data_IF_823099766649
#
_entry.id   IF_823099766649
#
_cell.length_a   1.000
_cell.length_b   1.000
_cell.length_c   1.000
_cell.angle_alpha   90.00
_cell.angle_beta   90.00
_cell.angle_gamma   90.00
#
_symmetry.space_group_name_H-M   'P 1'
#
loop_
_entity.id
_entity.type
_entity.pdbx_description
1 polymer ?
#
# COMPACT_ATOMS: atom_id res chain seq x y z
N UNK A 1 -36.38 32.96 17.62
CA UNK A 1 -35.44 32.98 16.32
C UNK A 1 -33.87 33.17 17.06
N UNK A 2 -33.26 32.07 17.97
CA UNK A 2 -32.27 31.70 18.26
C UNK A 2 -31.03 31.46 16.50
N UNK A 3 -30.57 32.51 15.78
CA UNK A 3 -29.33 32.52 15.04
C UNK A 3 -28.56 31.73 15.57
N UNK A 4 -28.10 30.76 15.14
CA UNK A 4 -27.00 29.42 15.35
C UNK A 4 -26.43 30.13 13.87
N UNK A 5 -25.02 31.20 14.55
CA UNK A 5 -24.31 31.09 14.01
C UNK A 5 -23.49 29.84 12.96
N UNK A 6 -23.70 29.41 12.32
CA UNK A 6 -22.69 27.96 11.53
C UNK A 6 -21.47 28.44 11.50
N UNK A 7 -20.66 27.57 12.73
CA UNK A 7 -19.51 27.10 12.88
C UNK A 7 -18.97 27.39 11.38
N UNK A 8 -17.94 28.49 11.03
CA UNK A 8 -17.29 28.24 9.69
C UNK A 8 -16.17 27.23 9.60
N UNK A 9 -16.32 25.73 8.70
CA UNK A 9 -15.00 24.91 9.00
C UNK A 9 -14.19 25.12 8.19
N UNK A 10 -13.26 25.27 8.64
CA UNK A 10 -11.58 25.64 8.10
C UNK A 10 -11.42 24.97 6.76
N UNK A 11 -11.86 23.81 6.40
CA UNK A 11 -11.39 22.74 5.12
C UNK A 11 -12.77 23.38 4.25
N UNK A 12 -13.95 24.69 3.97
CA UNK A 12 -14.67 24.79 3.12
C UNK A 12 -14.23 26.51 2.97
N UNK A 13 -13.60 27.28 3.99
CA UNK A 13 -12.92 28.61 3.89
C UNK A 13 -11.36 28.30 2.84
N UNK A 14 -10.78 27.21 2.91
CA UNK A 14 -9.52 26.99 2.33
C UNK A 14 -10.29 26.71 0.85
N UNK A 15 -10.97 26.23 0.61
CA UNK A 15 -11.73 25.67 -0.78
C UNK A 15 -12.74 26.76 -1.22
N UNK A 16 -12.67 27.56 -0.78
CA UNK A 16 -13.40 28.78 -1.40
C UNK A 16 -12.33 29.57 -2.05
N UNK A 17 -11.60 29.53 -2.47
CA UNK A 17 -10.60 30.13 -2.95
C UNK A 17 -10.35 29.99 -4.15
N UNK A 18 -10.38 30.74 -5.36
CA UNK A 18 -11.00 30.73 -6.80
C UNK A 18 -9.16 30.03 -7.00
N UNK A 19 -7.90 30.55 -6.59
CA UNK A 19 -6.80 29.89 -7.09
C UNK A 19 -7.28 28.69 -6.72
N UNK A 20 -7.45 28.06 -5.46
CA UNK A 20 -7.27 26.38 -4.90
C UNK A 20 -8.29 25.90 -5.85
N UNK A 21 -9.50 26.24 -6.12
CA UNK A 21 -10.66 25.50 -7.05
C UNK A 21 -10.44 25.38 -8.73
N UNK A 22 -9.55 26.58 -9.26
CA UNK A 22 -9.24 26.94 -10.67
C UNK A 22 -7.77 25.68 -10.68
N UNK A 23 -6.89 25.27 -9.75
CA UNK A 23 -5.82 24.37 -9.84
C UNK A 23 -6.24 23.04 -10.08
N UNK A 24 -6.97 22.94 -8.77
CA UNK A 24 -7.62 21.70 -9.41
C UNK A 24 -8.75 21.24 -10.25
N UNK A 25 -9.54 22.20 -10.67
CA UNK A 25 -9.94 21.70 -11.87
C UNK A 25 -9.51 21.54 -13.06
N UNK A 26 -8.21 22.42 -13.06
CA UNK A 26 -7.49 22.57 -14.48
C UNK A 26 -6.47 21.19 -14.82
N UNK A 27 -6.08 20.51 -13.58
CA UNK A 27 -5.39 19.19 -13.06
C UNK A 27 -6.56 17.98 -13.39
N UNK A 28 -7.61 18.38 -13.11
CA UNK A 28 -8.80 17.31 -13.00
C UNK A 28 -9.52 17.09 -14.07
N UNK A 29 -9.19 17.95 -15.31
CA UNK A 29 -10.04 18.08 -16.26
C UNK A 29 -9.31 16.92 -17.28
N UNK A 30 -10.99 16.53 -17.45
CA UNK A 30 -10.86 14.87 -18.69
C UNK A 30 -10.30 13.99 -17.63
N UNK A 31 -9.86 14.18 -16.40
CA UNK A 31 -9.15 12.47 -15.59
C UNK A 31 -10.80 12.17 -14.85
N UNK A 32 -10.57 11.14 -14.50
CA UNK A 32 -11.42 10.76 -13.51
C UNK A 32 -11.03 10.77 -11.93
N UNK A 33 -12.20 11.61 -11.70
CA UNK A 33 -12.10 12.18 -10.33
C UNK A 33 -12.42 10.99 -9.41
N UNK A 34 -11.70 11.50 -7.57
CA UNK A 34 -11.91 10.83 -6.51
C UNK A 34 -11.90 11.74 -5.43
N UNK A 35 -12.60 11.69 -4.68
CA UNK A 35 -12.73 12.64 -3.04
C UNK A 35 -12.65 11.82 -2.17
N UNK A 36 -11.90 12.16 -0.94
CA UNK A 36 -11.57 11.25 0.25
C UNK A 36 -11.95 12.27 1.46
N UNK A 37 -12.90 11.79 2.09
CA UNK A 37 -13.04 12.08 3.36
C UNK A 37 -13.47 11.41 4.39
N UNK A 38 -14.06 11.55 5.47
CA UNK A 38 -14.32 10.66 6.88
C UNK A 38 -14.00 11.06 8.21
N UNK A 39 -14.80 11.00 8.79
CA UNK A 39 -14.66 11.21 10.80
C UNK A 39 -13.24 10.77 11.12
N UNK A 40 -12.46 10.87 12.21
CA UNK A 40 -11.50 10.44 12.55
C UNK A 40 -11.74 8.68 12.62
N UNK A 41 -10.78 7.68 12.47
CA UNK A 41 -11.47 6.64 12.19
C UNK A 41 -11.81 5.61 11.21
N UNK A 42 -12.74 6.42 10.54
CA UNK A 42 -12.93 6.13 8.65
C UNK A 42 -12.78 6.92 7.49
N UNK A 43 -12.90 5.92 6.88
CA UNK A 43 -11.62 6.31 5.17
C UNK A 43 -13.00 6.11 4.30
N UNK A 44 -13.58 6.78 4.07
CA UNK A 44 -14.70 7.25 2.70
C UNK A 44 -14.09 8.21 1.14
N UNK A 45 -13.66 6.67 0.66
CA UNK A 45 -12.85 7.29 -1.03
C UNK A 45 -13.84 6.35 -1.99
N UNK A 46 -13.94 8.08 -2.57
CA UNK A 46 -15.57 8.10 -3.41
C UNK A 46 -15.12 8.52 -4.91
N UNK A 47 -15.26 7.59 -6.30
CA UNK A 47 -15.09 7.96 -7.49
C UNK A 47 -16.32 7.78 -8.33
N UNK A 48 -17.39 7.84 -7.90
CA UNK A 48 -18.57 7.75 -8.60
C UNK A 48 -19.82 8.59 -7.89
N UNK A 49 -20.84 9.04 -8.59
CA UNK A 49 -21.59 9.31 -7.86
C UNK A 49 -22.69 8.22 -7.67
N UNK A 50 -23.53 8.55 -6.40
CA UNK A 50 -25.08 7.10 -6.59
C UNK A 50 -25.59 6.44 -7.43
N UNK A 51 -25.32 7.51 -8.99
CA UNK A 51 -26.02 6.81 -10.02
C UNK A 51 -25.16 6.09 -10.78
N UNK A 52 -23.89 6.12 -10.30
CA UNK A 52 -22.65 4.63 -10.37
C UNK A 52 -21.93 5.89 -11.83
N UNK A 53 -22.42 7.13 -12.35
CA UNK A 53 -21.77 7.81 -13.25
C UNK A 53 -20.37 8.06 -12.82
N UNK A 54 -18.78 8.34 -13.06
CA UNK A 54 -17.94 8.51 -12.50
C UNK A 54 -17.80 10.09 -12.10
N UNK A 55 -16.93 9.92 -10.98
CA UNK A 55 -16.80 11.66 -10.52
C UNK A 55 -15.84 12.77 -12.10
N UNK A 56 -15.76 13.50 -12.10
CA UNK A 56 -15.21 14.22 -12.65
C UNK A 56 -15.18 15.74 -12.41
N UNK A 57 -14.66 16.56 -12.62
CA UNK A 57 -14.44 17.79 -12.79
C UNK A 57 -14.08 18.45 -13.92
N UNK A 58 -14.36 19.73 -14.14
CA UNK A 58 -13.96 20.65 -15.10
C UNK A 58 -13.69 22.09 -15.44
N UNK A 59 -14.17 22.27 -14.13
CA UNK A 59 -14.46 24.13 -13.68
C UNK A 59 -13.95 23.81 -12.56
N UNK A 60 -13.86 25.30 -12.03
CA UNK A 60 -13.75 25.29 -10.70
C UNK A 60 -15.08 25.64 -9.89
N UNK A 61 -16.42 25.67 -10.52
CA UNK A 61 -17.74 25.85 -10.16
C UNK A 61 -17.77 23.99 -9.46
N UNK A 62 -17.16 22.71 -10.64
CA UNK A 62 -17.91 21.98 -10.55
C UNK A 62 -16.71 21.06 -9.53
N UNK A 63 -15.76 21.76 -8.64
CA UNK A 63 -14.64 21.24 -7.19
C UNK A 63 -15.72 21.89 -6.16
N UNK A 64 -16.07 23.00 -6.37
CA UNK A 64 -17.39 23.29 -5.75
C UNK A 64 -18.87 22.74 -4.75
N UNK A 65 -19.15 22.33 -6.09
CA UNK A 65 -20.27 21.59 -6.23
C UNK A 65 -20.20 19.79 -5.94
N UNK A 66 -18.95 19.67 -5.87
CA UNK A 66 -18.44 18.07 -5.32
C UNK A 66 -18.06 18.17 -3.48
N UNK A 67 -17.45 19.36 -3.29
CA UNK A 67 -17.61 19.34 -1.96
C UNK A 67 -18.64 19.46 -1.45
N UNK A 68 -19.82 20.41 -1.83
CA UNK A 68 -20.69 20.60 -1.12
C UNK A 68 -21.90 19.44 -1.06
N UNK A 69 -21.91 18.43 -2.24
CA UNK A 69 -22.04 17.53 -2.37
C UNK A 69 -22.39 16.58 -1.26
N UNK A 70 -20.71 15.85 -1.16
CA UNK A 70 -20.71 15.21 -0.51
C UNK A 70 -20.15 15.94 1.20
N UNK A 71 -20.69 17.17 1.66
CA UNK A 71 -20.20 18.02 3.08
C UNK A 71 -20.40 17.04 3.60
N UNK A 72 -21.68 16.04 4.03
CA UNK A 72 -21.69 14.84 5.29
C UNK A 72 -20.64 13.45 5.10
N UNK A 73 -19.52 13.71 4.40
CA UNK A 73 -18.33 12.78 4.38
C UNK A 73 -16.84 13.66 5.07
N UNK A 74 -17.04 15.19 5.47
CA UNK A 74 -16.06 16.24 5.22
C UNK A 74 -14.84 15.81 4.41
N UNK A 75 -15.33 15.72 3.16
CA UNK A 75 -14.40 15.76 2.07
C UNK A 75 -12.99 15.94 2.60
N UNK A 76 -11.67 16.11 2.07
CA UNK A 76 -10.72 16.67 2.73
C UNK A 76 -9.82 16.89 1.38
N UNK A 77 -9.50 15.77 0.89
CA UNK A 77 -8.49 15.46 -0.58
C UNK A 77 -9.21 14.88 -1.76
N UNK A 78 -9.08 15.80 -2.60
CA UNK A 78 -9.57 15.69 -4.32
C UNK A 78 -8.60 15.07 -5.06
N UNK A 79 -8.49 14.08 -6.24
CA UNK A 79 -7.40 13.33 -6.71
C UNK A 79 -7.99 13.18 -8.02
N UNK A 80 -6.68 13.40 -9.12
CA UNK A 80 -6.89 13.14 -10.46
C UNK A 80 -6.37 11.45 -10.75
N UNK A 81 -7.14 11.09 -11.91
CA UNK A 81 -6.09 9.67 -12.26
C UNK A 81 -4.93 9.89 -13.51
N UNK A 82 -4.25 9.47 -13.53
CA UNK A 82 -3.16 8.87 -14.04
C UNK A 82 -3.72 9.42 -15.67
N UNK A 83 -4.73 8.72 -15.79
CA UNK A 83 -5.10 8.75 -16.96
C UNK A 83 -6.07 10.41 -17.71
N UNK A 84 -6.03 10.63 -18.59
CA UNK A 84 -7.34 11.38 -19.57
C UNK A 84 -7.83 10.90 -20.29
N UNK A 85 -9.10 10.96 -20.35
CA UNK A 85 -10.27 10.02 -21.46
C UNK A 85 -10.81 10.97 -22.30
N UNK A 86 -11.15 10.47 -23.73
CA UNK A 86 -11.68 11.22 -24.25
C UNK A 86 -13.12 11.18 -23.88
N UNK A 87 -13.34 10.39 -22.83
CA UNK A 87 -15.02 10.54 -22.66
C UNK A 87 -15.51 10.10 -20.91
N UNK A 88 -15.71 10.63 -20.05
CA UNK A 88 -16.24 9.67 -18.81
C UNK A 88 -17.69 10.31 -18.46
N UNK A 89 -18.16 9.32 -19.24
CA UNK A 89 -19.76 8.96 -19.53
C UNK A 89 -20.23 8.21 -18.87
N UNK A 90 -19.46 6.63 -18.63
CA UNK A 90 -19.64 5.57 -17.96
C UNK A 90 -18.26 4.66 -17.19
N UNK A 91 -18.75 3.34 -16.47
CA UNK A 91 -17.67 2.71 -16.17
C UNK A 91 -16.99 2.14 -17.16
N UNK A 92 -17.70 1.38 -18.26
CA UNK A 92 -17.34 1.04 -19.35
C UNK A 92 -16.15 1.94 -19.90
N UNK A 93 -16.67 3.66 -20.09
CA UNK A 93 -15.61 4.31 -21.10
C UNK A 93 -14.15 4.92 -20.11
N UNK A 94 -14.10 4.60 -18.60
CA UNK A 94 -12.93 4.29 -17.65
C UNK A 94 -12.14 3.25 -17.93
N UNK A 95 -12.72 2.20 -18.40
CA UNK A 95 -12.07 0.99 -18.47
C UNK A 95 -11.50 0.40 -20.03
N UNK A 96 -11.68 1.22 -21.25
CA UNK A 96 -11.41 1.32 -22.08
C UNK A 96 -10.64 1.38 -22.34
N UNK A 97 -9.24 0.77 -23.14
CA UNK A 97 -7.67 0.92 -23.34
C UNK A 97 -7.97 2.39 -24.69
N UNK A 98 -8.82 2.14 -25.67
CA UNK A 98 -8.94 3.30 -26.56
C UNK A 98 -9.13 4.74 -26.21
N UNK A 99 -10.19 5.14 -25.27
CA UNK A 99 -10.82 5.94 -24.65
C UNK A 99 -9.67 6.42 -23.99
N UNK A 100 -8.61 6.07 -23.78
CA UNK A 100 -7.52 7.17 -22.88
C UNK A 100 -6.81 7.76 -23.90
N UNK A 101 -7.07 9.19 -23.92
CA UNK A 101 -6.60 9.96 -24.64
C UNK A 101 -4.99 10.68 -24.02
N UNK A 102 -4.56 10.30 -23.10
CA UNK A 102 -3.55 10.95 -22.47
C UNK A 102 -3.39 10.42 -21.37
N UNK A 103 -1.77 9.93 -20.78
CA UNK A 103 -1.65 9.37 -19.36
C UNK A 103 -0.06 10.06 -18.82
N UNK A 104 0.10 10.81 -17.86
CA UNK A 104 1.02 11.16 -16.93
C UNK A 104 2.11 10.30 -16.38
N UNK A 105 3.21 10.22 -17.15
CA UNK A 105 4.37 9.21 -16.22
C UNK A 105 4.69 10.42 -15.21
N UNK A 106 4.43 9.58 -13.89
CA UNK A 106 4.50 9.62 -12.57
C UNK A 106 5.86 9.14 -11.76
N UNK A 107 6.65 9.84 -11.12
CA UNK A 107 7.41 8.57 -10.36
C UNK A 107 6.90 8.91 -8.65
N UNK A 108 6.59 8.18 -8.33
CA UNK A 108 5.94 8.09 -7.07
C UNK A 108 7.20 8.06 -5.52
N UNK A 109 7.37 8.93 -4.85
CA UNK A 109 8.40 9.15 -3.93
C UNK A 109 8.01 9.21 -2.90
N UNK A 110 7.58 8.12 -1.61
CA UNK A 110 6.88 8.06 -0.71
C UNK A 110 8.52 8.17 0.87
N UNK A 111 8.27 8.89 1.56
CA UNK A 111 9.55 9.41 2.72
C UNK A 111 8.63 9.36 3.82
N UNK A 112 9.29 9.95 5.10
CA UNK A 112 9.32 10.60 6.28
C UNK A 112 8.98 12.06 6.13
N UNK A 113 8.18 12.78 6.94
CA UNK A 113 8.17 14.28 6.72
C UNK A 113 9.29 14.81 7.08
N UNK A 114 9.88 14.23 8.62
CA UNK A 114 11.17 14.71 8.96
C UNK A 114 12.15 14.26 8.21
N UNK A 115 12.47 13.78 6.85
CA UNK A 115 12.80 13.40 6.09
C UNK A 115 13.27 13.58 5.08
N UNK A 116 11.99 15.03 4.88
CA UNK A 116 12.01 15.13 3.38
C UNK A 116 13.13 15.95 2.22
N UNK A 117 13.81 15.88 2.81
CA UNK A 117 15.56 16.39 1.77
C UNK A 117 16.08 15.36 0.95
N UNK A 118 16.41 14.19 1.78
CA UNK A 118 16.32 12.72 0.94
C UNK A 118 15.19 12.75 0.08
N UNK A 119 14.23 12.82 0.39
CA UNK A 119 12.75 12.76 -0.76
C UNK A 119 13.44 13.45 -1.73
N UNK A 120 13.91 14.89 -1.69
CA UNK A 120 13.84 15.93 -2.61
C UNK A 120 15.76 15.39 -2.95
N UNK A 121 16.11 14.50 -2.89
CA UNK A 121 17.63 14.31 -3.09
C UNK A 121 17.23 13.21 -4.13
N UNK A 122 16.12 12.71 -4.23
CA UNK A 122 16.12 11.19 -4.84
C UNK A 122 15.09 11.75 -6.11
N UNK A 123 14.23 12.98 -6.08
CA UNK A 123 13.28 13.78 -6.51
C UNK A 123 14.75 14.14 -7.90
N UNK A 124 15.27 15.03 -7.43
CA UNK A 124 16.97 15.43 -7.62
C UNK A 124 17.62 14.51 -9.49
N UNK A 125 17.61 12.77 -8.75
CA UNK A 125 18.54 12.17 -9.16
C UNK A 125 17.32 11.58 -10.59
N UNK A 126 16.15 11.53 -10.38
CA UNK A 126 15.08 11.41 -11.17
C UNK A 126 15.44 12.34 -12.19
N UNK A 127 14.72 13.61 -11.92
CA UNK A 127 14.86 14.96 -13.06
C UNK A 127 15.91 14.54 -14.08
N UNK A 128 17.19 14.61 -13.21
CA UNK A 128 18.40 14.57 -13.65
C UNK A 128 18.47 13.70 -14.79
N UNK A 129 17.65 12.60 -14.94
CA UNK A 129 17.29 11.75 -15.59
C UNK A 129 16.86 11.73 -17.02
N UNK A 130 15.45 12.27 -16.46
CA UNK A 130 14.55 12.70 -17.35
C UNK A 130 15.08 13.79 -18.05
N UNK A 131 15.96 14.68 -17.78
CA UNK A 131 17.24 15.44 -18.71
C UNK A 131 17.88 15.32 -19.43
N UNK A 132 18.22 13.86 -18.88
CA UNK A 132 19.83 13.41 -19.89
C UNK A 132 18.83 12.68 -21.14
N UNK A 133 17.30 12.34 -20.87
CA UNK A 133 16.50 11.39 -22.10
C UNK A 133 15.71 12.91 -23.00
N UNK A 134 16.30 14.23 -22.82
CA UNK A 134 15.86 15.17 -23.66
C UNK A 134 14.18 16.23 -22.78
N UNK A 135 13.90 15.86 -21.64
CA UNK A 135 12.60 16.46 -21.08
C UNK A 135 12.82 17.01 -19.79
N UNK A 136 12.87 18.83 -20.28
CA UNK A 136 13.60 19.56 -19.02
C UNK A 136 11.78 20.42 -19.36
N UNK A 137 11.03 20.94 -20.41
CA UNK A 137 10.18 22.11 -20.14
C UNK A 137 8.63 21.27 -19.96
N UNK A 138 8.82 20.26 -19.92
CA UNK A 138 7.53 19.18 -19.62
C UNK A 138 7.57 19.09 -18.04
N UNK A 139 8.51 18.80 -17.45
CA UNK A 139 8.44 18.30 -16.05
C UNK A 139 8.23 19.04 -15.25
N UNK A 140 7.61 19.12 -14.06
CA UNK A 140 7.20 19.38 -12.89
C UNK A 140 7.33 18.71 -11.14
N UNK A 141 7.29 19.03 -10.24
CA UNK A 141 7.01 18.12 -8.65
C UNK A 141 6.21 18.59 -8.10
N UNK A 142 5.42 17.53 -7.42
CA UNK A 142 4.48 17.73 -6.85
C UNK A 142 4.81 17.26 -5.51
N UNK A 143 4.98 18.46 -4.24
CA UNK A 143 4.50 17.90 -2.82
C UNK A 143 2.99 17.34 -1.94
N UNK A 144 2.79 16.37 -2.36
CA UNK A 144 1.86 15.34 -1.66
C UNK A 144 1.15 15.59 -0.59
N UNK A 145 2.61 16.09 0.66
CA UNK A 145 1.91 16.25 1.79
C UNK A 145 2.99 15.45 3.14
N UNK A 146 2.96 14.03 1.97
CA UNK A 146 4.21 13.07 3.20
C UNK A 146 5.24 12.58 1.93
N UNK A 147 4.80 13.12 0.71
CA UNK A 147 6.14 12.76 -0.46
C UNK A 147 6.26 13.34 -1.65
N UNK A 148 6.99 13.57 -2.38
CA UNK A 148 7.11 14.33 -3.92
C UNK A 148 7.03 12.93 -4.60
N UNK A 149 6.00 13.57 -6.39
CA UNK A 149 5.72 13.31 -7.37
C UNK A 149 6.45 13.88 -8.37
N UNK A 150 6.80 13.07 -9.04
CA UNK A 150 7.68 13.67 -10.31
C UNK A 150 6.72 13.26 -11.51
N UNK A 151 6.09 14.42 -12.38
CA UNK A 151 5.74 14.29 -13.43
C UNK A 151 5.68 15.08 -15.09
N UNK A 152 5.59 13.96 -15.62
CA UNK A 152 5.69 14.82 -17.32
C UNK A 152 4.64 15.10 -17.65
N UNK A 153 4.52 16.55 -17.68
CA UNK A 153 3.24 16.81 -18.37
C UNK A 153 2.99 15.68 -19.97
N UNK A 154 1.83 14.77 -19.76
CA UNK A 154 0.97 14.18 -20.38
C UNK A 154 0.81 14.57 -22.04
N UNK A 155 1.01 15.71 -22.23
CA UNK A 155 0.84 16.45 -23.67
C UNK A 155 2.33 16.76 -24.09
N UNK A 156 3.11 16.12 -23.58
CA UNK A 156 4.64 16.51 -24.19
C UNK A 156 5.10 15.35 -25.54
N UNK A 157 4.10 14.54 -25.63
CA UNK A 157 4.23 13.38 -26.65
C UNK A 157 3.41 13.66 -27.33
N UNK A 158 3.45 13.84 -28.84
CA UNK A 158 3.43 14.12 -30.26
C UNK A 158 2.25 13.23 -30.82
N UNK A 159 1.18 13.47 -31.51
CA UNK A 159 0.32 12.85 -31.86
C UNK A 159 0.53 11.50 -32.53
N UNK A 160 1.82 12.08 -33.07
CA UNK A 160 2.58 10.62 -34.13
C UNK A 160 3.10 9.05 -33.55
N UNK A 161 3.14 9.53 -32.22
CA UNK A 161 3.63 8.46 -31.24
C UNK A 161 2.25 7.99 -30.34
N UNK A 162 1.66 9.21 -29.83
CA UNK A 162 0.24 8.45 -29.36
C UNK A 162 -0.54 7.76 -30.28
N UNK A 163 -0.89 7.97 -31.52
CA UNK A 163 -1.51 7.39 -32.63
C UNK A 163 -0.70 5.62 -33.21
N UNK A 164 0.65 5.25 -31.96
CA UNK A 164 1.27 4.32 -32.27
C UNK A 164 1.13 3.43 -31.46
N UNK A 165 1.54 3.82 -30.39
CA UNK A 165 1.50 3.22 -28.76
C UNK A 165 0.65 4.13 -27.50
N UNK A 166 -0.60 3.14 -27.15
CA UNK A 166 -1.17 3.55 -25.72
C UNK A 166 -0.32 4.89 -25.17
N UNK A 167 -1.54 5.68 -24.50
CA UNK A 167 -0.85 6.54 -23.68
C UNK A 167 -0.26 5.88 -22.29
N UNK A 168 -0.82 5.03 -21.97
CA UNK A 168 -0.18 4.31 -20.88
C UNK A 168 0.40 3.10 -20.84
N UNK A 169 1.06 2.55 -22.38
CA UNK A 169 2.03 2.05 -22.15
C UNK A 169 3.68 3.07 -22.34
N UNK A 170 3.10 4.07 -22.81
CA UNK A 170 4.44 5.06 -22.84
C UNK A 170 4.72 5.56 -20.93
N UNK A 171 3.45 5.88 -20.13
CA UNK A 171 3.79 6.43 -18.95
C UNK A 171 4.61 5.41 -18.25
N UNK A 172 3.78 3.77 -18.47
CA UNK A 172 4.40 2.99 -17.49
C UNK A 172 5.85 2.64 -18.13
N UNK A 173 6.13 2.28 -19.50
CA UNK A 173 7.70 2.45 -19.70
C UNK A 173 8.68 3.48 -19.35
N UNK A 174 8.63 4.58 -19.21
CA UNK A 174 9.08 5.57 -19.09
C UNK A 174 9.34 5.83 -17.86
N UNK A 175 8.73 5.87 -17.06
CA UNK A 175 8.65 5.26 -15.45
C UNK A 175 9.42 4.26 -15.07
N UNK A 176 9.58 2.90 -15.81
CA UNK A 176 10.57 1.79 -15.02
C UNK A 176 11.73 2.13 -15.89
N UNK A 177 11.80 2.99 -17.05
CA UNK A 177 13.49 2.84 -17.89
C UNK A 177 14.17 3.80 -16.60
N UNK A 178 13.54 4.75 -15.98
CA UNK A 178 14.18 5.94 -15.50
C UNK A 178 14.36 5.22 -14.42
N UNK A 179 13.29 4.31 -13.46
CA UNK A 179 14.04 3.68 -12.34
C UNK A 179 14.96 2.81 -13.10
N UNK A 180 14.93 2.21 -13.18
CA UNK A 180 16.12 1.06 -13.73
C UNK A 180 17.47 1.80 -13.47
N UNK A 181 17.66 2.88 -14.35
CA UNK A 181 18.69 3.86 -14.71
C UNK A 181 19.18 4.53 -12.92
N UNK A 182 18.73 5.07 -12.67
CA UNK A 182 18.39 5.50 -11.57
C UNK A 182 18.60 4.73 -10.19
N UNK A 183 18.50 3.48 -10.60
CA UNK A 183 18.26 2.22 -9.07
C UNK A 183 19.89 2.79 -8.28
N UNK A 184 21.42 2.35 -8.92
CA UNK A 184 22.06 2.48 -8.08
C UNK A 184 21.76 3.55 -7.15
N UNK A 185 21.71 5.17 -7.78
CA UNK A 185 22.03 6.21 -7.00
C UNK A 185 20.79 6.44 -6.31
N UNK A 186 19.48 5.94 -6.36
CA UNK A 186 18.54 5.84 -4.92
C UNK A 186 18.69 4.71 -3.84
N UNK A 187 19.51 3.70 -4.45
CA UNK A 187 19.83 2.63 -3.57
C UNK A 187 20.79 3.49 -2.34
N UNK A 188 22.06 4.25 -3.46
CA UNK A 188 22.53 5.04 -1.91
C UNK A 188 22.07 5.89 -1.24
N UNK A 189 20.95 6.83 -1.22
CA UNK A 189 20.02 7.46 -0.02
C UNK A 189 19.22 6.83 0.25
N UNK A 190 18.88 5.35 -0.23
CA UNK A 190 18.18 4.81 0.54
C UNK A 190 18.93 3.74 1.58
N UNK A 191 19.93 3.29 1.49
CA UNK A 191 21.12 2.83 2.36
C UNK A 191 21.45 3.99 3.67
N UNK A 192 21.04 5.18 3.62
CA UNK A 192 21.09 6.33 4.92
C UNK A 192 20.38 6.65 5.13
N UNK A 193 19.01 6.41 4.22
CA UNK A 193 17.95 6.89 4.69
C UNK A 193 16.94 5.51 4.43
N UNK A 194 16.41 4.58 5.47
CA UNK A 194 15.74 3.45 4.94
C UNK A 194 14.09 3.72 5.26
N UNK A 195 14.04 4.84 5.68
CA UNK A 195 12.06 5.18 4.83
C UNK A 195 11.35 5.55 3.67
N UNK A 196 12.76 5.80 3.27
CA UNK A 196 12.11 6.64 1.68
C UNK A 196 12.13 5.00 0.46
N UNK A 197 10.69 4.91 0.00
CA UNK A 197 10.32 4.53 -1.10
C UNK A 197 10.00 4.97 -2.12
N UNK A 198 10.18 4.18 -3.60
CA UNK A 198 10.29 4.95 -4.79
C UNK A 198 9.58 3.64 -5.68
N UNK A 199 8.17 4.15 -6.63
CA UNK A 199 7.79 2.82 -6.77
C UNK A 199 6.79 3.65 -8.45
N UNK A 200 6.88 2.39 -9.21
CA UNK A 200 6.37 2.44 -10.50
C UNK A 200 4.84 2.28 -9.79
N UNK A 201 3.87 3.36 -9.69
CA UNK A 201 2.52 3.24 -9.44
C UNK A 201 1.77 3.13 -10.66
N UNK A 202 2.17 3.49 -11.60
CA UNK A 202 1.09 3.34 -13.38
C UNK A 202 0.39 2.28 -13.09
N UNK A 203 -0.76 2.54 -13.40
CA UNK A 203 -2.04 1.24 -13.15
C UNK A 203 -3.23 2.13 -14.07
N UNK A 204 -3.90 1.11 -14.25
CA UNK A 204 -5.29 1.77 -15.41
C UNK A 204 -6.17 2.45 -14.43
N UNK A 205 -5.98 2.20 -12.84
CA UNK A 205 -7.27 3.34 -12.39
C UNK A 205 -6.64 3.80 -10.52
N UNK A 206 -4.98 4.05 -11.50
CA UNK A 206 -4.10 5.25 -10.26
C UNK A 206 -4.70 6.68 -10.09
N UNK A 207 -4.45 7.31 -9.22
CA UNK A 207 -4.88 8.38 -8.99
C UNK A 207 -3.89 8.80 -7.95
N UNK A 208 -3.23 10.27 -8.48
CA UNK A 208 -2.68 11.24 -7.29
C UNK A 208 -3.48 12.69 -6.93
N UNK A 209 -2.81 12.91 -5.91
CA UNK A 209 -3.67 14.29 -5.14
C UNK A 209 -3.73 15.41 -6.16
N UNK A 210 -4.41 15.87 -6.65
CA UNK A 210 -4.35 17.24 -7.45
C UNK A 210 -3.40 18.31 -6.89
N UNK A 211 -2.86 19.06 -7.65
CA UNK A 211 -2.61 20.30 -7.34
C UNK A 211 -3.57 21.43 -6.25
N UNK A 212 -2.87 22.19 -5.00
CA UNK A 212 -3.42 22.54 -3.93
C UNK A 212 -4.66 21.77 -2.97
N UNK A 213 -4.76 20.44 -3.48
CA UNK A 213 -6.14 19.32 -2.64
C UNK A 213 -5.21 19.38 -1.14
N UNK A 214 -5.65 19.78 -0.60
CA UNK A 214 -5.25 19.40 0.86
C UNK A 214 -4.63 17.77 1.15
N UNK A 215 -4.18 17.51 1.90
CA UNK A 215 -3.35 15.92 2.34
C UNK A 215 -4.86 15.28 3.23
N UNK A 216 -4.95 14.11 3.03
CA UNK A 216 -6.01 13.74 3.68
C UNK A 216 -6.08 13.45 5.02
N UNK A 217 -4.41 13.77 5.84
CA UNK A 217 -4.65 13.42 7.12
C UNK A 217 -4.19 14.49 7.77
N UNK A 218 -3.13 15.41 7.21
CA UNK A 218 -1.83 16.27 7.21
C UNK A 218 -2.91 17.84 6.93
N UNK A 219 -2.10 19.03 7.96
CA UNK A 219 -2.46 20.08 7.30
C UNK A 219 -1.68 20.80 6.85
N UNK A 220 -2.08 19.96 5.50
CA UNK A 220 -1.09 20.43 4.17
C UNK A 220 -1.50 20.63 3.16
N UNK A 221 -1.43 21.04 1.96
CA UNK A 221 -1.70 21.81 0.48
C UNK A 221 -0.77 20.46 -0.54
N UNK A 222 -1.05 20.68 -1.47
CA UNK A 222 -0.28 19.72 -2.34
C UNK A 222 0.20 20.60 -3.33
N UNK A 223 1.14 21.10 -3.03
CA UNK A 223 1.92 22.37 -4.06
C UNK A 223 2.65 21.31 -5.35
N UNK A 224 3.04 22.37 -6.15
CA UNK A 224 3.70 22.35 -7.19
C UNK A 224 4.71 23.32 -7.62
N UNK A 225 5.89 23.24 -8.02
CA UNK A 225 7.13 23.79 -8.49
C UNK A 225 7.91 22.99 -9.63
N UNK A 226 8.96 24.04 -9.94
CA UNK A 226 9.35 23.07 -11.35
C UNK A 226 10.99 22.63 -10.92
N UNK A 227 12.01 22.13 -11.61
CA UNK A 227 12.84 21.41 -11.45
C UNK A 227 14.08 22.03 -10.90
N UNK A 228 14.43 23.23 -11.33
CA UNK A 228 14.93 24.98 -11.19
C UNK A 228 14.85 24.97 -9.61
N UNK A 229 13.65 24.46 -8.88
CA UNK A 229 13.25 25.06 -7.66
C UNK A 229 13.31 24.03 -6.35
N UNK A 230 13.65 22.60 -7.01
CA UNK A 230 14.50 21.63 -5.66
C UNK A 230 15.09 21.84 -5.16
N UNK A 231 16.18 22.76 -4.75
CA UNK A 231 17.29 23.05 -4.25
C UNK A 231 16.50 24.11 -3.21
N UNK A 232 15.84 24.92 -3.25
CA UNK A 232 15.21 25.74 -2.64
C UNK A 232 13.80 25.72 -2.28
N UNK A 233 13.37 24.50 -2.32
CA UNK A 233 12.42 23.76 -1.79
C UNK A 233 12.03 23.96 -0.13
N UNK A 234 11.10 24.50 0.24
CA UNK A 234 11.10 23.71 1.71
C UNK A 234 9.41 23.27 2.37
N UNK A 235 9.33 22.64 3.27
CA UNK A 235 8.15 21.84 3.44
C UNK A 235 6.98 23.01 3.84
N UNK A 236 7.57 24.20 4.19
CA UNK A 236 6.50 25.37 4.91
C UNK A 236 5.88 25.57 3.17
N UNK A 237 6.83 25.80 2.53
CA UNK A 237 5.33 25.46 0.87
C UNK A 237 4.49 25.28 1.00
N UNK A 238 4.23 24.10 1.22
CA UNK A 238 2.62 23.09 1.30
C UNK A 238 1.68 23.93 2.76
N UNK A 239 1.85 24.74 3.57
CA UNK A 239 1.42 25.11 4.48
C UNK A 239 -0.08 26.18 3.65
N UNK A 240 -1.19 25.34 4.02
CA UNK A 240 -2.61 25.72 3.56
C UNK A 240 -3.26 27.34 3.65
N UNK A 241 -2.13 28.02 4.68
CA UNK A 241 -2.83 29.34 4.52
C UNK A 241 -1.53 30.19 4.08
N UNK A 242 -0.45 29.62 3.78
CA UNK A 242 0.84 30.59 3.29
C UNK A 242 1.33 30.30 1.80
N UNK A 243 0.75 28.63 1.11
CA UNK A 243 1.21 28.05 0.46
C UNK A 243 2.39 28.85 -0.67
N UNK A 244 3.22 28.26 -1.19
CA UNK A 244 4.01 28.01 -2.37
C UNK A 244 3.67 27.68 -3.74
N UNK A 245 3.30 28.20 -4.58
CA UNK A 245 2.82 27.19 -5.85
C UNK A 245 3.15 27.93 -6.86
N UNK A 246 3.35 26.64 -7.77
CA UNK A 246 3.92 27.27 -9.51
C UNK A 246 3.33 26.79 -10.30
N UNK A 247 1.79 27.70 -10.49
CA UNK A 247 1.55 27.23 -11.56
C UNK A 247 2.14 26.87 -13.12
N UNK A 248 3.08 27.13 -13.28
CA UNK A 248 3.95 26.90 -14.23
C UNK A 248 3.70 24.94 -14.69
N UNK A 249 3.21 24.71 -13.75
CA UNK A 249 3.42 22.92 -13.97
C UNK A 249 2.83 22.80 -15.22
N UNK A 250 1.50 23.60 -15.82
CA UNK A 250 0.99 23.40 -16.62
C UNK A 250 1.46 23.18 -18.34
N UNK A 251 2.73 23.90 -17.99
CA UNK A 251 3.69 24.32 -19.53
C UNK A 251 4.21 22.77 -19.56
N UNK A 252 4.36 22.58 -20.80
CA UNK A 252 4.93 21.50 -21.92
C UNK A 252 5.26 21.85 -23.08
N UNK A 253 5.82 21.13 -23.59
CA UNK A 253 6.34 21.11 -25.49
C UNK A 253 6.13 20.23 -26.08
N UNK A 254 5.00 19.83 -26.99
CA UNK A 254 4.78 18.90 -27.94
C UNK A 254 5.75 18.47 -28.60
N UNK A 255 5.99 16.83 -28.42
CA UNK A 255 7.42 16.31 -29.68
C UNK A 255 8.18 15.85 -28.42
N UNK A 256 8.36 16.92 -27.03
CA UNK A 256 9.51 16.38 -26.15
C UNK A 256 10.12 15.17 -25.90
N UNK A 257 9.07 14.65 -25.42
CA UNK A 257 8.96 13.35 -24.91
C UNK A 257 9.18 12.31 -26.03
N UNK A 258 9.21 12.31 -27.20
CA UNK A 258 8.72 11.07 -27.97
C UNK A 258 10.37 10.31 -28.34
N UNK A 259 11.15 10.57 -28.08
CA UNK A 259 12.53 10.08 -28.37
C UNK A 259 12.61 9.44 -27.07
N UNK A 260 12.40 9.75 -25.89
CA UNK A 260 12.03 8.94 -24.80
C UNK A 260 10.78 7.68 -24.58
N UNK A 261 9.80 8.13 -25.08
CA UNK A 261 8.74 7.31 -25.26
C UNK A 261 9.36 6.08 -26.12
N UNK A 262 10.06 6.33 -27.42
CA UNK A 262 9.87 5.22 -28.52
C UNK A 262 11.20 4.40 -27.40
N UNK A 263 12.46 4.84 -27.24
CA UNK A 263 13.06 4.27 -26.24
C UNK A 263 12.60 3.37 -25.27
N UNK A 264 11.99 4.02 -24.29
CA UNK A 264 11.16 3.50 -23.36
C UNK A 264 10.16 2.08 -23.56
N UNK A 265 9.46 2.41 -24.54
CA UNK A 265 8.69 1.00 -24.87
C UNK A 265 9.76 0.48 -25.73
N UNK A 266 10.93 0.40 -26.13
CA UNK A 266 11.86 -0.29 -27.11
C UNK A 266 12.04 -1.37 -25.63
N UNK A 267 13.01 -0.77 -24.82
CA UNK A 267 12.88 -1.67 -23.21
C UNK A 267 12.20 -2.39 -22.43
N UNK A 268 11.37 -1.70 -22.73
CA UNK A 268 10.32 -2.43 -21.23
C UNK A 268 9.00 -2.90 -21.81
N UNK A 269 8.26 -2.70 -22.98
CA UNK A 269 7.36 -3.37 -24.07
C UNK A 269 6.01 -3.19 -23.60
N UNK A 270 5.53 -2.00 -22.36
CA UNK A 270 4.26 -1.23 -22.71
C UNK A 270 3.97 -1.70 -21.09
N UNK A 271 2.88 -0.98 -20.67
CA UNK A 271 1.92 -1.65 -19.38
C UNK A 271 1.83 -2.84 -19.12
N UNK A 272 1.94 -3.81 -17.83
CA UNK A 272 2.01 -5.18 -18.21
C UNK A 272 0.57 -5.12 -17.55
N UNK A 273 0.04 -4.43 -17.03
CA UNK A 273 -1.33 -4.42 -16.65
C UNK A 273 -2.24 -4.87 -17.64
N UNK A 274 -2.28 -5.07 -18.89
CA UNK A 274 -3.20 -5.28 -20.28
C UNK A 274 -3.56 -6.71 -20.10
N UNK A 275 -2.47 -7.28 -19.91
CA UNK A 275 -2.25 -9.11 -19.48
C UNK A 275 -3.43 -9.50 -17.93
N UNK A 276 -4.53 -9.78 -18.63
CA UNK A 276 -5.15 -10.48 -16.93
C UNK A 276 -4.74 -11.74 -16.92
N UNK A 277 -3.56 -12.06 -16.74
CA UNK A 277 -3.34 -13.47 -16.38
C UNK A 277 -2.53 -13.13 -14.95
N UNK A 278 -3.15 -14.25 -14.14
CA UNK A 278 -2.64 -13.92 -12.48
C UNK A 278 -1.48 -14.13 -12.10
N UNK A 279 -0.24 -13.83 -13.20
CA UNK A 279 1.02 -14.10 -12.68
C UNK A 279 1.23 -12.01 -12.10
N UNK A 280 1.75 -12.37 -10.27
CA UNK A 280 1.81 -10.87 -10.17
C UNK A 280 2.38 -9.98 -11.06
N UNK A 281 1.67 -8.82 -10.89
CA UNK A 281 2.30 -7.51 -12.04
C UNK A 281 3.45 -7.02 -11.08
N UNK A 282 4.51 -7.52 -11.20
CA UNK A 282 6.13 -7.14 -11.08
C UNK A 282 6.05 -5.48 -11.21
N UNK A 283 5.52 -4.57 -9.97
CA UNK A 283 6.10 -3.08 -10.10
C UNK A 283 7.63 -2.88 -10.19
N UNK A 284 7.82 -2.24 -10.50
CA UNK A 284 9.21 -2.00 -10.05
C UNK A 284 9.46 -1.06 -8.85
N UNK A 285 10.36 -1.41 -7.37
CA UNK A 285 10.20 -0.77 -6.65
C UNK A 285 11.31 -0.92 -5.98
N UNK A 286 11.95 0.31 -5.64
CA UNK A 286 13.07 0.75 -5.25
C UNK A 286 13.31 0.99 -3.67
N UNK A 287 13.29 0.42 -2.54
CA UNK A 287 13.10 0.60 -1.52
C UNK A 287 14.79 -0.45 -0.57
N UNK A 288 14.88 -0.13 0.58
CA UNK A 288 15.86 -1.02 1.49
C UNK A 288 15.09 -2.58 1.34
N UNK A 289 13.88 -2.49 1.45
CA UNK A 289 13.53 -4.43 1.04
C UNK A 289 13.67 -4.72 -0.25
N UNK A 290 13.41 -3.72 -1.57
CA UNK A 290 13.85 -4.46 -2.69
C UNK A 290 15.48 -4.34 -3.76
N UNK A 291 15.92 -3.74 -2.92
CA UNK A 291 17.70 -3.61 -3.22
C UNK A 291 18.91 -4.77 -2.71
N UNK A 292 17.54 -6.02 -2.54
CA UNK A 292 18.76 -7.37 -2.35
C UNK A 292 18.81 -8.26 -3.32
N UNK A 293 20.11 -8.17 -3.96
CA UNK A 293 21.16 -9.34 -4.45
C UNK A 293 21.36 -8.45 -5.84
N UNK A 294 23.32 -8.31 -5.90
CA UNK A 294 24.28 -9.09 -4.66
C UNK A 294 25.65 -8.90 -4.97
N UNK A 295 26.51 -8.37 -3.71
CA UNK A 295 27.68 -8.21 -4.15
C UNK A 295 28.69 -9.18 -3.34
N UNK A 296 29.11 -9.70 -2.35
CA UNK A 296 29.54 -10.43 -1.33
C UNK A 296 30.02 -9.77 -0.01
N UNK A 297 29.25 -9.64 1.09
CA UNK A 297 29.70 -10.60 1.73
C UNK A 297 28.76 -10.70 3.41
N UNK A 298 28.75 -11.61 4.15
CA UNK A 298 28.07 -11.07 5.30
C UNK A 298 27.86 -10.18 5.60
N UNK A 299 26.53 -9.54 6.22
CA UNK A 299 25.78 -9.56 7.25
C UNK A 299 24.36 -9.82 7.15
N UNK A 300 23.73 -10.55 8.40
CA UNK A 300 21.79 -11.54 8.07
C UNK A 300 21.05 -10.19 8.67
N UNK A 301 20.08 -9.88 8.10
CA UNK A 301 19.15 -8.95 8.39
C UNK A 301 17.90 -8.96 8.08
N UNK A 302 17.46 -9.86 7.36
CA UNK A 302 15.86 -9.83 6.90
C UNK A 302 15.54 -10.33 8.35
N UNK A 303 13.89 -9.36 8.65
CA UNK A 303 13.43 -9.99 10.18
C UNK A 303 11.92 -10.54 9.23
N UNK A 304 11.84 -12.28 9.81
CA UNK A 304 10.61 -12.56 9.95
C UNK A 304 9.25 -11.85 10.48
N UNK A 305 7.94 -11.40 9.53
CA UNK A 305 7.13 -10.65 10.38
C UNK A 305 6.73 -11.46 11.58
N UNK A 306 6.25 -11.14 12.35
CA UNK A 306 5.26 -11.30 13.55
C UNK A 306 4.00 -12.37 13.01
N UNK A 307 3.37 -11.74 12.35
CA UNK A 307 2.41 -12.79 11.63
C UNK A 307 2.48 -14.12 10.77
N UNK A 308 4.19 -14.24 10.17
CA UNK A 308 4.59 -15.23 9.35
C UNK A 308 4.74 -15.85 10.88
N UNK A 309 5.67 -15.50 11.92
CA UNK A 309 6.64 -16.70 13.01
C UNK A 309 5.15 -16.79 13.72
N UNK A 310 3.76 -16.23 14.06
CA UNK A 310 2.83 -16.81 14.63
C UNK A 310 2.15 -18.00 13.48
N UNK A 311 1.83 -17.98 12.37
CA UNK A 311 1.79 -19.09 11.55
C UNK A 311 2.20 -20.38 10.89
N UNK A 312 3.37 -19.79 10.69
CA UNK A 312 4.64 -21.24 10.81
C UNK A 312 4.30 -21.74 11.95
N UNK A 313 4.79 -21.04 13.53
CA UNK A 313 4.90 -22.29 14.55
C UNK A 313 3.74 -22.66 14.60
N UNK A 314 2.21 -21.92 14.61
CA UNK A 314 0.83 -22.68 14.69
C UNK A 314 0.87 -23.87 13.60
N UNK A 315 1.09 -23.91 12.69
CA UNK A 315 1.15 -24.84 11.84
C UNK A 315 2.00 -25.95 12.27
N UNK A 316 3.40 -25.84 12.70
CA UNK A 316 4.46 -26.69 13.31
C UNK A 316 3.82 -27.85 14.84
N UNK A 317 3.36 -26.55 15.16
CA UNK A 317 2.44 -26.81 16.84
C UNK A 317 1.24 -28.38 15.96
N UNK A 318 0.39 -27.67 15.22
CA UNK A 318 -0.44 -28.82 14.79
C UNK A 318 0.15 -29.85 13.94
N UNK A 319 0.92 -29.75 13.05
CA UNK A 319 1.54 -30.55 12.43
C UNK A 319 2.14 -31.85 13.73
N UNK A 320 3.21 -31.11 14.75
CA UNK A 320 3.23 -32.40 15.76
C UNK A 320 2.44 -33.04 16.74
N UNK A 321 1.16 -32.34 16.41
CA UNK A 321 0.26 -33.16 17.66
C UNK A 321 -0.08 -33.77 16.94
N UNK A 322 -0.52 -33.80 15.07
CA UNK A 322 -1.67 -34.84 14.40
C UNK A 322 -1.00 -35.49 12.98
N UNK A 323 0.69 -35.05 12.51
CA UNK A 323 1.05 -35.58 11.80
C UNK A 323 0.43 -35.31 10.18
N UNK A 324 -0.33 -34.07 9.95
CA UNK A 324 -1.23 -33.94 9.16
C UNK A 324 -0.53 -32.39 8.68
N UNK A 325 0.29 -32.57 7.60
CA UNK A 325 1.15 -30.89 7.19
C UNK A 325 -0.14 -30.29 6.64
N UNK A 326 -1.09 -30.77 5.81
CA UNK A 326 -1.78 -30.09 4.90
C UNK A 326 -2.93 -29.29 5.80
N UNK A 327 -3.28 -30.13 6.89
CA UNK A 327 -4.25 -29.45 7.88
C UNK A 327 -3.31 -28.48 8.73
N UNK A 328 -2.34 -28.81 9.04
CA UNK A 328 -1.25 -27.75 9.48
C UNK A 328 -1.23 -26.33 9.24
N UNK A 329 -0.75 -26.40 7.84
CA UNK A 329 -0.80 -25.14 7.26
C UNK A 329 -2.35 -24.12 7.22
N UNK A 330 -3.29 -25.11 6.98
CA UNK A 330 -4.72 -24.68 6.73
C UNK A 330 -5.05 -23.80 8.96
N UNK A 331 -4.23 -24.67 9.59
CA UNK A 331 -4.89 -24.25 10.92
C UNK A 331 -3.84 -23.09 11.17
N UNK A 332 -2.34 -23.22 11.09
CA UNK A 332 -1.43 -22.41 11.29
C UNK A 332 -2.12 -20.51 10.98
N UNK A 333 -2.63 -20.95 9.59
CA UNK A 333 -3.25 -19.31 8.76
C UNK A 333 -4.26 -18.79 9.50
N UNK A 334 -5.44 -19.89 9.68
CA UNK A 334 -6.37 -19.65 10.49
C UNK A 334 -6.32 -18.99 12.15
N UNK A 335 -5.20 -19.71 12.73
CA UNK A 335 -5.07 -18.76 13.90
C UNK A 335 -4.02 -17.96 13.88
N UNK A 336 -3.41 -17.53 12.83
CA UNK A 336 -2.13 -16.28 13.00
C UNK A 336 -3.65 -15.15 12.51
N UNK A 337 -4.57 -15.38 11.75
CA UNK A 337 -5.46 -14.69 11.24
C UNK A 337 -6.86 -14.02 12.50
N UNK A 338 -6.89 -15.21 13.34
CA UNK A 338 -7.25 -15.35 14.85
C UNK A 338 -7.16 -14.49 15.78
N UNK A 339 -5.65 -14.53 16.01
CA UNK A 339 -4.70 -13.48 17.20
C UNK A 339 -4.47 -12.12 16.44
N UNK A 340 -4.08 -11.82 15.05
CA UNK A 340 -4.52 -10.39 14.35
C UNK A 340 -5.58 -9.96 14.67
N UNK A 341 -7.13 -10.78 14.69
CA UNK A 341 -8.40 -9.90 14.68
C UNK A 341 -8.42 -9.69 16.05
N UNK A 342 -7.82 -10.17 17.17
CA UNK A 342 -8.04 -10.43 18.65
C UNK A 342 -7.42 -9.29 19.60
N UNK A 343 -6.08 -9.43 18.51
CA UNK A 343 -5.18 -7.81 18.95
C UNK A 343 -6.13 -6.31 18.99
N UNK A 344 -6.94 -6.55 17.75
CA UNK A 344 -7.49 -5.44 17.23
C UNK A 344 -8.83 -4.94 17.74
N UNK A 345 -9.36 -6.05 18.84
CA UNK A 345 -10.65 -5.70 19.22
C UNK A 345 -10.79 -5.96 20.94
N UNK A 346 -9.14 -6.07 21.16
CA UNK A 346 -9.00 -6.40 22.56
C UNK A 346 -9.71 -5.15 23.83
N UNK A 347 -9.31 -4.13 23.00
CA UNK A 347 -9.33 -2.93 24.03
C UNK A 347 -10.96 -2.59 24.22
N UNK A 348 -11.97 -3.00 23.52
CA UNK A 348 -13.52 -2.33 23.43
C UNK A 348 -13.87 -4.03 24.73
N UNK A 349 -13.38 -4.99 25.14
CA UNK A 349 -13.52 -6.39 25.93
C UNK A 349 -13.22 -6.18 27.32
N UNK A 350 -12.73 -5.04 27.96
CA UNK A 350 -12.68 -5.26 29.49
C UNK A 350 -14.01 -4.67 30.05
N UNK A 351 -14.43 -5.77 31.13
CA UNK A 351 -14.97 -5.89 32.17
C UNK A 351 -15.97 -6.58 32.41
N UNK A 352 -16.83 -7.00 31.35
CA UNK A 352 -17.56 -8.00 31.71
C UNK A 352 -18.14 -8.90 30.53
N UNK A 353 -17.54 -9.28 29.62
CA UNK A 353 -17.35 -9.51 28.52
C UNK A 353 -16.78 -10.83 28.33
N UNK A 354 -15.40 -10.86 29.19
CA UNK A 354 -14.22 -12.03 28.98
C UNK A 354 -15.20 -13.56 29.88
N UNK A 355 -15.36 -12.72 31.12
CA UNK A 355 -15.90 -13.97 31.79
C UNK A 355 -17.37 -14.77 30.99
N UNK A 356 -17.97 -13.88 30.22
CA UNK A 356 -19.40 -14.61 29.38
C UNK A 356 -18.97 -15.42 28.43
N UNK A 357 -17.78 -15.35 27.60
CA UNK A 357 -16.79 -15.90 26.39
C UNK A 357 -16.37 -17.49 26.98
N UNK A 358 -15.80 -17.22 27.92
CA UNK A 358 -14.55 -18.23 29.17
C UNK A 358 -16.23 -18.94 29.55
N UNK A 359 -17.41 -18.59 29.68
CA UNK A 359 -18.21 -19.54 30.05
C UNK A 359 -19.13 -19.95 29.54
N UNK A 360 -18.95 -19.68 28.14
CA UNK A 360 -19.94 -21.07 26.85
C UNK A 360 -19.85 -22.05 26.80
N UNK A 361 -19.54 -22.91 28.36
CA UNK A 361 -19.48 -24.37 28.29
C UNK A 361 -20.74 -24.92 28.38
N UNK A 362 -21.65 -23.58 28.30
CA UNK A 362 -22.86 -24.33 28.98
C UNK A 362 -24.63 -23.79 29.03
N UNK A 363 -25.28 -24.09 28.37
CA UNK A 363 -26.10 -23.57 27.26
C UNK A 363 -26.44 -22.33 26.35
N UNK A 364 -27.13 -23.19 25.53
CA UNK A 364 -26.82 -22.91 23.99
C UNK A 364 -27.99 -21.29 23.83
N UNK A 365 -26.99 -20.79 22.92
CA UNK A 365 -28.24 -19.71 21.53
C UNK A 365 -27.01 -18.99 21.29
N UNK A 366 -25.90 -19.55 19.91
CA UNK A 366 -25.29 -18.36 18.90
C UNK A 366 -25.50 -19.03 17.77
N UNK A 367 -26.49 -19.18 16.69
CA UNK A 367 -26.68 -19.80 15.44
C UNK A 367 -25.39 -20.79 15.30
N UNK A 368 -26.27 -21.92 15.27
CA UNK A 368 -26.13 -23.47 14.49
C UNK A 368 -25.60 -22.59 12.95
N UNK A 369 -24.84 -22.95 12.51
CA UNK A 369 -24.72 -23.73 11.12
C UNK A 369 -24.46 -22.71 9.94
N UNK A 370 -23.41 -21.89 9.77
CA UNK A 370 -23.02 -22.53 8.23
C UNK A 370 -23.12 -23.73 7.93
N UNK A 371 -24.36 -24.76 6.93
CA UNK A 371 -24.03 -26.31 6.88
C UNK A 371 -22.41 -26.41 6.57
N UNK A 372 -22.30 -27.55 7.27
CA UNK A 372 -20.91 -28.58 6.97
C UNK A 372 -19.56 -27.60 7.41
N UNK A 373 -19.75 -26.57 8.73
CA UNK A 373 -18.81 -26.24 9.16
C UNK A 373 -18.87 -27.15 10.65
N UNK A 374 -17.54 -27.89 11.24
CA UNK A 374 -17.29 -29.15 12.25
C UNK A 374 -16.55 -28.69 13.23
N UNK A 375 -16.81 -28.42 14.54
CA UNK A 375 -15.57 -28.10 15.54
C UNK A 375 -14.67 -28.58 15.57
N UNK A 376 -13.45 -28.29 15.48
CA UNK A 376 -12.13 -29.10 15.54
C UNK A 376 -11.38 -29.16 16.77
N UNK A 377 -11.32 -29.50 17.84
CA UNK A 377 -10.70 -29.35 19.18
C UNK A 377 -9.11 -29.87 19.44
N UNK A 378 -8.28 -28.59 19.30
CA UNK A 378 -6.82 -28.48 19.20
C UNK A 378 -6.14 -28.30 20.54
N UNK A 379 -5.99 -29.21 21.60
CA UNK A 379 -6.08 -28.85 22.72
C UNK A 379 -6.95 -28.13 23.85
N UNK A 380 -6.86 -27.13 24.13
CA UNK A 380 -7.83 -26.26 25.13
C UNK A 380 -8.57 -25.47 24.09
N UNK A 381 -8.05 -25.06 22.24
CA UNK A 381 -8.59 -24.65 21.52
C UNK A 381 -9.99 -25.40 20.74
N UNK A 382 -11.03 -24.53 20.42
CA UNK A 382 -12.10 -24.98 19.37
C UNK A 382 -11.56 -24.21 17.91
N UNK A 383 -11.33 -24.50 17.11
CA UNK A 383 -11.79 -23.89 15.75
C UNK A 383 -12.86 -24.50 15.03
N UNK A 384 -13.25 -24.20 13.88
CA UNK A 384 -13.94 -24.41 12.81
C UNK A 384 -13.54 -25.14 11.76
N UNK A 385 -13.96 -25.84 10.99
CA UNK A 385 -13.39 -26.80 9.89
C UNK A 385 -14.59 -27.25 8.99
N UNK A 386 -14.34 -26.78 7.96
CA UNK A 386 -15.46 -27.11 6.61
C UNK A 386 -15.03 -28.64 6.39
N UNK A 387 -16.65 -29.45 5.64
CA UNK A 387 -15.96 -30.54 5.78
C UNK A 387 -15.84 -31.50 4.62
N UNK A 388 -14.24 -30.22 4.35
CA UNK A 388 -13.24 -30.85 3.63
C UNK A 388 -11.97 -31.14 4.41
N UNK A 389 -12.15 -30.14 5.36
CA UNK A 389 -10.88 -30.52 6.88
C UNK A 389 -10.45 -29.40 7.05
N UNK A 390 -10.65 -28.35 6.24
CA UNK A 390 -9.83 -26.82 5.49
C UNK A 390 -10.68 -25.66 6.59
N UNK A 391 -9.83 -25.26 7.82
CA UNK A 391 -9.83 -24.83 9.20
C UNK A 391 -10.72 -23.46 8.00
N UNK A 392 -11.82 -22.87 8.89
CA UNK A 392 -12.60 -21.34 8.60
C UNK A 392 -12.85 -20.34 10.01
N UNK A 393 -12.44 -19.07 9.24
CA UNK A 393 -12.66 -18.09 10.48
C UNK A 393 -13.84 -17.02 9.52
N UNK A 394 -14.78 -16.37 10.14
CA UNK A 394 -15.60 -15.10 9.68
C UNK A 394 -16.42 -15.82 8.28
N UNK A 395 -16.62 -17.30 7.99
CA UNK A 395 -17.11 -17.63 6.66
C UNK A 395 -16.13 -17.36 5.63
N UNK A 396 -14.56 -17.58 5.74
CA UNK A 396 -13.79 -18.08 4.77
C UNK A 396 -12.87 -19.15 5.38
N UNK A 397 -12.92 -19.91 4.12
CA UNK A 397 -11.49 -21.13 4.37
C UNK A 397 -10.09 -21.06 4.37
N UNK A 398 -9.27 -21.48 4.97
CA UNK A 398 -7.80 -21.64 4.99
C UNK A 398 -7.61 -22.71 4.34
N UNK A 399 -7.45 -22.35 2.93
CA UNK A 399 -6.71 -23.53 2.32
C UNK A 399 -4.54 -23.97 2.65
N UNK A 400 -4.46 -25.15 2.53
CA UNK A 400 -3.09 -24.95 2.50
C UNK A 400 -1.92 -24.08 1.09
N UNK A 401 -2.54 -23.65 -0.03
CA UNK A 401 -2.08 -22.59 -0.68
C UNK A 401 -2.16 -21.24 -0.31
N UNK A 402 -3.61 -20.92 0.56
CA UNK A 402 -3.31 -19.57 1.28
C UNK A 402 -2.17 -19.18 2.02
N UNK A 403 -2.07 -20.41 3.00
CA UNK A 403 -0.95 -20.44 3.86
C UNK A 403 0.63 -20.29 3.22
N UNK A 404 0.80 -21.06 1.99
CA UNK A 404 1.98 -20.98 1.33
C UNK A 404 2.06 -19.74 0.26
N UNK A 405 1.13 -18.97 0.44
CA UNK A 405 0.93 -17.54 0.10
C UNK A 405 1.41 -16.64 0.62
N UNK A 406 0.93 -16.59 2.14
CA UNK A 406 0.93 -15.79 2.63
C UNK A 406 1.54 -15.96 4.09
N UNK A 407 2.41 -16.84 4.50
CA UNK A 407 3.59 -17.30 5.25
C UNK A 407 4.46 -18.19 4.80
N UNK A 408 4.49 -19.13 4.00
CA UNK A 408 5.59 -19.72 3.46
C UNK A 408 6.34 -18.78 2.28
N UNK A 409 5.56 -18.21 1.65
CA UNK A 409 6.73 -17.55 0.41
C UNK A 409 7.35 -16.32 1.03
N UNK A 410 6.75 -15.71 1.89
CA UNK A 410 7.20 -14.16 2.50
C UNK A 410 8.54 -14.84 3.18
N UNK A 411 9.05 -16.26 4.29
CA UNK A 411 9.88 -16.97 4.81
C UNK A 411 10.83 -17.55 3.68
N UNK A 412 10.43 -18.11 2.71
CA UNK A 412 11.03 -18.64 1.86
C UNK A 412 12.41 -17.42 1.33
N UNK A 413 11.71 -16.48 0.97
CA UNK A 413 12.13 -15.20 0.54
C UNK A 413 13.67 -14.59 1.58
N UNK A 414 13.30 -14.81 2.84
CA UNK A 414 14.14 -14.24 3.68
C UNK A 414 15.60 -16.07 3.97
N UNK A 415 15.04 -16.93 4.48
CA UNK A 415 15.53 -18.01 4.95
C UNK A 415 15.86 -19.28 4.61
N UNK A 416 14.78 -19.27 3.65
CA UNK A 416 14.07 -20.66 3.25
C UNK A 416 13.15 -21.36 3.94
N UNK A 417 12.05 -21.59 3.26
CA UNK A 417 11.17 -21.84 4.21
C UNK A 417 11.08 -23.53 4.81
N UNK A 418 11.81 -24.39 4.18
CA UNK A 418 12.45 -25.68 4.35
C UNK A 418 12.89 -25.38 5.94
N UNK A 419 14.32 -24.39 5.90
CA UNK A 419 15.19 -24.23 7.05
C UNK A 419 13.90 -23.60 8.17
N UNK A 420 13.18 -22.78 7.85
CA UNK A 420 12.42 -21.70 8.76
C UNK A 420 11.46 -23.48 9.89
N UNK A 421 10.78 -24.04 8.59
CA UNK A 421 10.23 -24.77 9.47
C UNK A 421 11.10 -26.17 10.20
N UNK A 422 12.01 -26.58 10.04
CA UNK A 422 12.60 -27.64 10.49
C UNK A 422 13.38 -27.31 12.12
N UNK A 423 13.61 -25.56 11.90
CA UNK A 423 13.62 -24.86 12.68
C UNK A 423 12.59 -24.62 13.45
N UNK A 424 11.49 -24.45 13.39
CA UNK A 424 9.86 -23.90 13.60
C UNK A 424 10.22 -25.81 14.88
N UNK A 425 10.17 -26.90 13.66
CA UNK A 425 9.91 -28.09 14.40
C UNK A 425 10.78 -28.17 15.74
N UNK A 426 11.96 -28.32 15.79
CA UNK A 426 12.85 -28.50 16.67
C UNK A 426 12.79 -27.33 17.84
N UNK A 427 12.35 -26.63 17.19
CA UNK A 427 12.37 -24.90 18.80
C UNK A 427 11.23 -26.19 19.29
N UNK A 428 9.48 -26.54 18.90
CA UNK A 428 9.02 -26.73 19.42
C UNK A 428 8.66 -28.21 20.40
N UNK A 429 9.69 -28.93 19.82
CA UNK A 429 10.12 -30.49 20.82
C UNK A 429 10.95 -30.30 21.85
N UNK A 430 11.56 -28.53 22.42
CA UNK A 430 11.96 -28.42 23.56
C UNK A 430 10.79 -28.29 24.38
N UNK A 431 9.42 -28.12 24.01
CA UNK A 431 8.08 -27.99 25.17
C UNK A 431 7.58 -29.18 25.27
N UNK A 432 7.01 -29.21 26.61
CA UNK A 432 6.03 -30.41 26.84
C UNK A 432 4.60 -30.31 25.77
N UNK A 433 4.25 -31.46 26.13
CA UNK A 433 2.82 -31.59 25.06
C UNK A 433 1.68 -30.58 25.24
N UNK A 434 1.52 -30.56 27.00
CA UNK A 434 1.18 -29.56 27.75
C UNK A 434 0.77 -28.32 27.14
N UNK A 435 2.13 -27.90 27.52
CA UNK A 435 2.52 -26.39 26.65
C UNK A 435 1.88 -26.37 25.49
N UNK A 436 1.79 -27.03 24.41
CA UNK A 436 1.87 -27.25 22.90
C UNK A 436 0.12 -27.58 22.83
N UNK A 437 -0.52 -28.26 24.22
CA UNK A 437 -1.96 -28.24 24.19
C UNK A 437 -2.71 -26.94 24.26
N UNK A 438 -2.12 -26.57 25.15
CA UNK A 438 -2.31 -25.65 26.27
C UNK A 438 -2.52 -23.84 25.30
N UNK A 439 -3.20 -22.92 24.60
CA UNK A 439 -3.37 -21.95 23.91
C UNK A 439 -2.35 -20.66 24.62
N UNK A 440 -3.17 -20.93 25.42
CA UNK A 440 -2.21 -19.62 26.46
C UNK A 440 -0.73 -19.71 26.96
N UNK A 441 -0.30 -20.83 27.39
CA UNK A 441 1.27 -21.40 27.87
C UNK A 441 1.36 -21.62 26.28
N UNK A 442 1.08 -21.44 25.09
CA UNK A 442 1.64 -21.03 23.64
C UNK A 442 1.86 -19.91 23.61
N UNK A 443 0.98 -19.04 23.45
CA UNK A 443 1.21 -17.98 23.25
C UNK A 443 2.53 -16.95 24.04
N UNK A 444 2.31 -17.58 25.59
CA UNK A 444 3.16 -16.36 26.52
C UNK A 444 4.49 -17.55 26.46
N UNK A 445 5.08 -18.89 26.31
CA UNK A 445 6.18 -19.43 26.71
C UNK A 445 7.16 -19.63 25.31
N UNK A 446 5.76 -20.20 24.46
CA UNK A 446 6.33 -20.63 23.51
C UNK A 446 6.39 -19.24 22.02
N UNK A 447 5.52 -18.72 21.69
CA UNK A 447 5.55 -17.46 20.72
C UNK A 447 6.00 -16.51 21.05
N UNK A 448 5.70 -15.59 22.22
CA UNK A 448 6.30 -14.36 22.64
C UNK A 448 7.74 -13.99 23.13
N UNK A 449 8.41 -14.64 23.13
CA UNK A 449 9.63 -14.79 23.72
C UNK A 449 10.67 -14.34 22.31
N UNK A 450 10.05 -15.19 21.37
CA UNK A 450 10.82 -15.24 20.24
C UNK A 450 10.44 -14.55 18.50
N UNK A 451 8.85 -13.70 19.16
CA UNK A 451 7.94 -13.49 18.31
C UNK A 451 8.69 -12.53 17.38
N UNK A 452 9.75 -11.78 17.62
CA UNK A 452 10.94 -10.49 17.50
C UNK A 452 12.35 -11.28 16.92
N UNK A 453 12.58 -12.51 17.27
CA UNK A 453 14.12 -13.16 17.25
C UNK A 453 13.91 -14.08 16.40
N UNK A 454 12.88 -14.76 16.37
CA UNK A 454 13.03 -15.97 15.10
C UNK A 454 14.31 -16.18 14.90
N UNK A 455 14.62 -15.36 14.23
CA UNK A 455 15.77 -15.43 13.16
C UNK A 455 17.10 -15.64 13.64
N UNK A 456 17.10 -15.61 15.02
CA UNK A 456 18.02 -16.33 16.03
C UNK A 456 18.15 -17.54 16.15
N UNK A 457 16.82 -18.09 16.06
CA UNK A 457 16.44 -19.39 15.80
C UNK A 457 17.18 -20.30 14.91
N UNK A 458 16.51 -20.13 13.81
CA UNK A 458 17.06 -20.40 12.66
C UNK A 458 18.61 -20.17 12.15
N UNK A 459 19.37 -19.39 12.54
CA UNK A 459 20.85 -19.41 12.40
C UNK A 459 21.41 -20.20 13.74
N UNK A 460 21.14 -20.43 14.75
CA UNK A 460 21.69 -21.05 15.92
C UNK A 460 20.95 -21.66 16.82
N UNK A 461 20.77 -23.12 15.84
CA UNK A 461 19.65 -23.72 16.20
C UNK A 461 20.28 -24.60 17.76
N UNK A 462 21.50 -24.76 18.13
CA UNK A 462 22.08 -25.25 18.95
C UNK A 462 22.53 -24.34 20.10
N UNK A 463 22.42 -23.04 20.14
CA UNK A 463 22.70 -22.32 21.18
C UNK A 463 21.82 -22.03 22.08
N UNK A 464 20.66 -21.53 21.63
CA UNK A 464 19.34 -21.71 22.66
C UNK A 464 19.30 -22.44 23.82
N UNK A 465 19.83 -23.72 24.31
CA UNK A 465 19.26 -24.39 25.56
C UNK A 465 20.05 -23.94 26.36
N UNK A 466 21.10 -23.28 26.53
CA UNK A 466 21.69 -22.63 27.43
C UNK A 466 21.12 -21.27 28.09
N UNK A 467 20.59 -20.23 27.11
CA UNK A 467 20.37 -18.93 27.79
C UNK A 467 18.81 -19.19 27.79
N UNK A 468 17.99 -19.95 27.63
CA UNK A 468 16.28 -20.01 27.58
C UNK A 468 16.14 -20.89 29.04
N UNK A 469 16.98 -21.29 30.15
CA UNK A 469 17.10 -21.62 31.57
C UNK A 469 17.47 -20.57 32.17
N UNK A 470 17.79 -19.25 31.59
CA UNK A 470 17.68 -17.89 32.84
C UNK A 470 16.21 -17.37 32.60
N UNK A 471 15.49 -17.44 31.85
CA UNK A 471 14.26 -16.74 32.39
C UNK A 471 12.95 -17.57 32.71
N UNK A 472 13.23 -19.09 33.21
CA UNK A 472 11.82 -19.76 33.65
C UNK A 472 11.89 -19.97 35.10
#
# INVERSE_FOLDING_TARGET
MISVAAEFNPLEEYYSSETVRSEIAEYCRGRWVAIEGGALGSRVFLRYWRDGRPLSVSSPQDVWELLRHFRGLSPRAIYGSINIYKSISSRTSIEDPSNIAYASPIWDIDGELNRWREVIEVARIIVEEIERLGIAKSVFIKWSGEGAHIHIHERCFSREVLAKYNPLDIAYSLVDLVLERCKEKILDIISRSSSIKVENEIDLKRVFTAPLSLHRRRNLCCVCFKPNELDIFEIEWANPKNFKHNSGWKAYVEGEGDQAAIEAIKAVGGYRGWVSTSANQIRTVISAQAAGVGMETKDMGGRIGRFQVMGLLQAARYYLLTGDMERAKSFGLNRAIFYAWAKRHGREISSRSTRRMLDMGDKGELRAGLEGEKPVQVGDEVAFASRDGWFTIGGQIQKPEDYDRQIAAPIESIVGYERAWQAAIEYLKGFSRETLLNQQKFFKQVYEPIRDRFMEIILNPRGLRRDLTRWF
#
